data_IF_961510341461
#
_entry.id   IF_961510341461
#
_cell.length_a   1.000
_cell.length_b   1.000
_cell.length_c   1.000
_cell.angle_alpha   90.00
_cell.angle_beta   90.00
_cell.angle_gamma   90.00
#
_symmetry.space_group_name_H-M   'P 1'
#
loop_
_entity.id
_entity.type
_entity.pdbx_description
1 polymer ?
#
# COMPACT_ATOMS: atom_id res chain seq x y z
N UNK A 1 26.61 -18.21 -41.90
CA UNK A 1 27.20 -16.94 -42.55
C UNK A 1 25.81 -16.47 -42.94
N UNK A 2 26.18 -15.33 -43.24
CA UNK A 2 25.31 -14.17 -44.13
C UNK A 2 23.98 -14.67 -45.21
N UNK A 3 23.11 -14.00 -45.53
CA UNK A 3 22.64 -12.30 -44.97
C UNK A 3 21.45 -12.35 -46.12
N UNK A 4 20.82 -11.03 -44.61
CA UNK A 4 19.21 -10.56 -45.30
C UNK A 4 19.08 -9.60 -46.78
N UNK A 5 18.31 -10.04 -47.49
CA UNK A 5 17.42 -9.04 -48.23
C UNK A 5 16.10 -8.79 -47.57
N UNK A 6 16.00 -7.43 -47.56
CA UNK A 6 16.30 -5.93 -48.21
C UNK A 6 15.31 -5.44 -48.62
N UNK A 7 14.14 -5.66 -48.10
CA UNK A 7 12.41 -5.12 -48.18
C UNK A 7 12.90 -3.08 -48.45
N UNK A 8 13.13 -2.65 -49.87
CA UNK A 8 12.99 -2.04 -50.37
C UNK A 8 12.23 -1.11 -51.34
N UNK A 9 11.00 -0.75 -50.58
CA UNK A 9 10.27 0.27 -51.42
C UNK A 9 9.62 1.01 -50.31
N UNK A 10 10.02 2.57 -50.50
CA UNK A 10 8.65 3.76 -50.84
C UNK A 10 8.91 4.41 -49.23
N UNK A 11 9.66 5.39 -49.28
CA UNK A 11 9.16 7.03 -48.84
C UNK A 11 8.18 7.62 -49.43
N UNK A 12 7.10 6.96 -49.06
CA UNK A 12 5.92 8.12 -49.21
C UNK A 12 5.68 9.04 -47.78
N UNK A 13 5.93 10.08 -47.65
CA UNK A 13 5.50 10.81 -46.45
C UNK A 13 4.37 11.13 -46.75
N UNK A 14 3.58 10.02 -46.70
CA UNK A 14 2.10 11.02 -46.49
C UNK A 14 1.87 11.27 -45.02
N UNK A 15 1.64 12.70 -44.49
CA UNK A 15 1.45 13.18 -43.64
C UNK A 15 0.40 12.40 -42.56
N UNK A 16 1.28 11.60 -41.45
CA UNK A 16 1.01 11.31 -40.21
C UNK A 16 0.22 12.76 -39.54
N UNK A 17 -1.16 12.59 -39.74
CA UNK A 17 -1.39 13.67 -38.58
C UNK A 17 -1.38 12.29 -37.72
N UNK A 18 -0.66 12.81 -36.37
CA UNK A 18 -1.02 12.01 -35.40
C UNK A 18 -2.23 12.34 -34.77
N UNK A 19 -3.09 10.84 -34.29
CA UNK A 19 -4.28 11.30 -34.05
C UNK A 19 -4.08 10.78 -32.41
N UNK A 20 -4.42 12.16 -31.57
CA UNK A 20 -3.84 12.93 -30.67
C UNK A 20 -5.03 11.79 -29.20
N UNK A 21 -4.51 11.25 -28.74
CA UNK A 21 -5.66 10.41 -27.96
C UNK A 21 -5.92 11.44 -26.73
N UNK A 22 -7.00 11.00 -26.32
CA UNK A 22 -7.35 12.04 -25.04
C UNK A 22 -6.97 12.36 -24.11
N UNK A 23 -5.50 11.46 -23.22
CA UNK A 23 -4.79 11.48 -22.50
C UNK A 23 -4.32 13.01 -23.00
N UNK A 24 -3.47 12.17 -24.40
CA UNK A 24 -2.42 13.97 -24.99
C UNK A 24 -3.15 14.55 -25.02
N UNK A 25 -4.56 15.01 -25.46
CA UNK A 25 -5.09 16.18 -25.35
C UNK A 25 -5.09 17.13 -24.02
N UNK A 26 -5.55 16.26 -22.69
CA UNK A 26 -5.42 16.79 -21.47
C UNK A 26 -4.32 17.03 -21.14
N UNK A 27 -3.35 16.36 -21.59
CA UNK A 27 -1.93 17.17 -21.47
C UNK A 27 -1.52 18.38 -22.02
N UNK A 28 -1.39 18.08 -23.42
CA UNK A 28 -1.49 19.28 -23.97
C UNK A 28 -2.19 20.51 -23.84
N UNK A 29 -3.24 20.65 -23.87
CA UNK A 29 -4.12 21.45 -23.53
C UNK A 29 -4.82 21.14 -22.24
N UNK A 30 -4.44 21.82 -20.88
CA UNK A 30 -5.02 21.58 -19.92
C UNK A 30 -6.61 22.34 -19.84
N UNK A 31 -6.84 23.38 -20.14
CA UNK A 31 -7.87 24.00 -20.41
C UNK A 31 -8.93 23.65 -21.09
N UNK A 32 -8.64 22.30 -21.67
CA UNK A 32 -10.01 22.01 -22.92
C UNK A 32 -10.35 22.87 -23.69
N UNK A 33 -9.41 23.91 -24.01
CA UNK A 33 -10.42 24.81 -24.77
C UNK A 33 -9.17 24.73 -26.23
N UNK A 34 -10.11 24.14 -27.25
CA UNK A 34 -9.45 23.82 -28.39
C UNK A 34 -9.24 25.36 -29.21
N UNK A 35 -8.27 25.36 -30.19
CA UNK A 35 -7.86 26.52 -30.68
C UNK A 35 -8.82 26.88 -31.93
N UNK A 36 -8.95 28.06 -32.86
CA UNK A 36 -10.22 28.30 -33.83
C UNK A 36 -9.21 27.26 -35.32
N UNK A 37 -8.02 26.62 -35.57
CA UNK A 37 -7.97 25.45 -36.58
C UNK A 37 -8.39 24.17 -35.98
N UNK A 38 -8.57 23.86 -34.73
CA UNK A 38 -8.72 22.79 -33.94
C UNK A 38 -10.08 22.42 -34.38
N UNK A 39 -10.83 23.74 -33.60
CA UNK A 39 -12.35 23.71 -34.10
C UNK A 39 -12.83 23.27 -35.45
N UNK A 40 -12.52 23.43 -35.94
CA UNK A 40 -12.82 23.32 -37.74
C UNK A 40 -12.50 21.78 -38.08
N UNK A 41 -11.58 21.02 -37.14
CA UNK A 41 -12.20 19.50 -37.19
C UNK A 41 -12.50 18.47 -36.25
N UNK A 42 -13.37 18.13 -36.82
CA UNK A 42 -14.66 17.10 -36.40
C UNK A 42 -14.28 16.22 -35.60
N UNK A 43 -13.03 15.61 -36.10
CA UNK A 43 -12.07 14.55 -35.12
C UNK A 43 -11.81 15.31 -33.61
N UNK A 44 -11.08 16.52 -33.50
CA UNK A 44 -10.57 17.05 -32.12
C UNK A 44 -11.76 17.27 -31.79
N UNK A 45 -13.04 18.62 -32.70
CA UNK A 45 -13.83 18.84 -31.49
C UNK A 45 -14.28 17.64 -30.37
N UNK A 46 -15.12 16.43 -31.47
CA UNK A 46 -15.25 15.42 -30.38
C UNK A 46 -14.37 15.12 -29.11
N UNK A 47 -13.22 15.08 -29.24
CA UNK A 47 -12.17 15.04 -28.09
C UNK A 47 -12.31 15.72 -27.59
N UNK A 48 -11.87 16.96 -27.81
CA UNK A 48 -12.04 17.83 -26.45
C UNK A 48 -13.28 17.67 -25.89
N UNK A 49 -14.31 17.45 -26.60
CA UNK A 49 -15.69 17.27 -25.51
C UNK A 49 -16.05 16.26 -24.59
N UNK A 50 -15.21 14.84 -25.42
CA UNK A 50 -15.19 13.77 -24.56
C UNK A 50 -14.21 14.13 -23.09
N UNK A 51 -12.88 14.93 -23.33
CA UNK A 51 -12.25 15.22 -22.39
C UNK A 51 -12.85 16.50 -21.06
N UNK A 52 -13.80 17.15 -21.61
CA UNK A 52 -14.15 18.05 -20.88
C UNK A 52 -15.25 17.32 -19.95
N UNK A 53 -16.20 16.14 -20.59
CA UNK A 53 -17.23 15.53 -20.51
C UNK A 53 -16.56 14.63 -19.00
N UNK A 54 -15.31 13.98 -19.32
CA UNK A 54 -14.74 13.52 -18.54
C UNK A 54 -14.28 13.96 -17.27
N UNK A 55 -13.94 15.25 -17.64
CA UNK A 55 -13.19 16.25 -16.10
C UNK A 55 -14.38 16.54 -15.19
N UNK A 56 -15.20 16.86 -15.95
CA UNK A 56 -17.31 17.13 -15.49
C UNK A 56 -17.01 16.47 -14.40
N UNK A 57 -16.84 14.93 -15.11
CA UNK A 57 -17.48 13.64 -14.39
C UNK A 57 -16.25 13.59 -12.77
N UNK A 58 -14.81 13.37 -13.13
CA UNK A 58 -13.97 13.27 -12.23
C UNK A 58 -14.57 14.21 -11.06
N UNK A 59 -14.58 15.76 -11.74
CA UNK A 59 -15.40 16.83 -10.48
C UNK A 59 -16.11 16.84 -9.73
N UNK A 60 -17.48 15.80 -10.22
CA UNK A 60 -18.88 15.73 -9.38
C UNK A 60 -18.35 14.44 -8.85
N UNK A 61 -17.64 14.00 -9.63
CA UNK A 61 -17.27 12.71 -8.34
C UNK A 61 -16.58 12.90 -7.08
N UNK A 62 -15.54 13.50 -7.32
CA UNK A 62 -14.34 14.13 -5.85
C UNK A 62 -16.18 14.99 -4.25
N UNK A 63 -16.81 15.50 -5.50
CA UNK A 63 -18.03 16.18 -4.40
C UNK A 63 -18.27 15.11 -3.84
N UNK A 64 -18.78 14.21 -4.55
CA UNK A 64 -19.63 13.07 -4.28
C UNK A 64 -18.83 12.43 -3.06
N UNK A 65 -17.83 12.19 -3.38
CA UNK A 65 -17.06 11.63 -2.71
C UNK A 65 -17.10 12.07 -0.89
N UNK A 66 -16.52 13.49 -1.30
CA UNK A 66 -16.60 14.59 0.06
C UNK A 66 -17.85 14.46 0.41
N UNK A 67 -18.43 14.34 0.37
CA UNK A 67 -20.25 14.75 0.90
C UNK A 67 -20.20 13.09 1.36
N UNK A 68 -20.66 12.11 0.90
CA UNK A 68 -20.29 10.63 1.63
C UNK A 68 -19.46 10.67 2.59
N UNK A 69 -18.26 11.05 2.78
CA UNK A 69 -16.99 11.02 3.75
C UNK A 69 -18.17 11.98 4.81
N UNK A 70 -18.46 13.07 5.24
CA UNK A 70 -19.00 13.89 5.75
C UNK A 70 -20.25 13.26 6.38
N UNK A 71 -20.81 12.70 5.55
CA UNK A 71 -22.03 11.47 5.91
C UNK A 71 -21.63 10.86 6.79
N UNK A 72 -20.91 9.91 6.70
CA UNK A 72 -20.49 8.82 7.42
C UNK A 72 -19.91 9.12 8.91
N UNK A 73 -19.30 10.10 8.55
CA UNK A 73 -18.55 10.71 9.58
C UNK A 73 -19.73 11.51 10.59
N UNK A 74 -20.14 12.35 10.44
CA UNK A 74 -21.89 12.43 11.05
C UNK A 74 -22.58 11.55 11.88
N UNK A 75 -22.39 9.99 10.74
CA UNK A 75 -23.43 8.59 11.55
C UNK A 75 -22.48 8.57 12.71
N UNK A 76 -20.69 8.85 12.93
CA UNK A 76 -20.22 7.96 13.43
C UNK A 76 -19.61 7.00 12.82
N UNK A 77 -19.20 6.89 11.23
CA UNK A 77 -18.77 5.78 11.11
C UNK A 77 -17.06 6.47 10.39
N UNK A 78 -16.01 5.53 11.01
CA UNK A 78 -14.58 5.53 10.45
C UNK A 78 -13.98 5.42 9.29
N UNK A 79 -13.57 6.16 8.03
CA UNK A 79 -13.40 5.57 7.25
C UNK A 79 -11.91 4.67 7.60
N UNK A 80 -11.66 3.39 6.98
CA UNK A 80 -11.00 2.67 7.39
C UNK A 80 -10.42 2.10 6.57
N UNK A 81 -8.74 2.57 6.15
CA UNK A 81 -7.75 2.33 5.40
C UNK A 81 -7.40 0.95 5.75
N UNK A 82 -7.59 -0.29 4.20
CA UNK A 82 -7.55 -1.41 4.22
C UNK A 82 -5.59 -1.81 4.71
N UNK A 83 -4.93 -0.76 3.95
CA UNK A 83 -3.55 -0.62 4.10
C UNK A 83 -3.28 -0.37 5.53
N UNK A 84 -3.83 0.47 6.40
CA UNK A 84 -3.66 1.18 7.74
C UNK A 84 -4.25 -0.35 8.64
N UNK A 85 -5.13 -0.81 8.19
CA UNK A 85 -5.75 -2.30 8.95
C UNK A 85 -4.85 -3.15 9.29
N UNK A 86 -3.66 -3.38 7.97
CA UNK A 86 -3.29 -4.37 8.00
C UNK A 86 -1.65 -4.01 8.48
N UNK A 87 -1.27 -2.69 8.76
CA UNK A 87 0.05 -2.31 9.35
C UNK A 87 -0.48 -2.04 10.66
N UNK A 88 -1.76 -2.07 11.11
CA UNK A 88 -2.32 -1.92 12.10
C UNK A 88 -2.15 -3.86 13.18
N UNK A 89 -2.88 -4.92 12.69
CA UNK A 89 -2.45 -6.01 12.67
C UNK A 89 -1.36 -6.60 12.85
N UNK A 90 -0.19 -6.18 12.24
CA UNK A 90 1.24 -6.04 12.27
C UNK A 90 1.92 -5.83 13.30
N UNK A 91 1.25 -4.76 14.12
CA UNK A 91 1.93 -3.81 14.77
C UNK A 91 1.49 -4.82 16.40
N UNK A 92 0.16 -5.21 16.31
CA UNK A 92 -0.53 -6.11 17.40
C UNK A 92 0.21 -7.30 17.41
N UNK A 93 0.70 -8.13 16.47
CA UNK A 93 1.33 -9.19 16.55
C UNK A 93 2.54 -8.71 17.30
N UNK A 94 3.31 -8.36 17.08
CA UNK A 94 4.62 -7.55 17.58
C UNK A 94 4.46 -7.54 19.03
N UNK A 95 3.28 -6.51 19.14
CA UNK A 95 3.29 -6.40 20.85
C UNK A 95 2.84 -7.79 21.53
N UNK A 96 1.48 -8.82 20.71
CA UNK A 96 1.87 -9.32 21.44
C UNK A 96 3.13 -10.72 21.74
N UNK A 97 3.83 -10.80 20.91
CA UNK A 97 5.28 -11.99 21.04
C UNK A 97 5.86 -11.09 21.79
N UNK A 98 5.92 -9.74 22.09
CA UNK A 98 6.80 -8.79 22.96
C UNK A 98 6.00 -9.17 24.48
N UNK A 99 5.26 -8.75 24.90
CA UNK A 99 3.98 -9.53 25.87
C UNK A 99 4.22 -10.47 26.73
N UNK A 100 4.35 -11.56 25.65
CA UNK A 100 4.62 -13.20 25.87
C UNK A 100 6.19 -13.17 26.42
N UNK A 101 6.57 -12.36 25.92
CA UNK A 101 8.52 -12.69 26.47
C UNK A 101 8.56 -11.96 27.44
N UNK A 102 8.25 -10.79 27.84
CA UNK A 102 8.02 -9.92 29.06
C UNK A 102 7.27 -11.09 30.34
N UNK A 103 6.34 -11.51 29.61
CA UNK A 103 5.59 -12.39 30.84
C UNK A 103 6.74 -13.61 31.19
N UNK A 104 7.15 -14.00 30.18
CA UNK A 104 8.14 -15.65 30.82
C UNK A 104 9.06 -15.06 31.36
N UNK A 105 9.95 -13.92 31.13
CA UNK A 105 11.14 -13.36 31.77
C UNK A 105 10.60 -13.08 33.31
N UNK A 106 9.51 -12.36 33.42
CA UNK A 106 9.08 -12.21 34.79
C UNK A 106 8.85 -14.01 35.43
N UNK A 107 8.01 -14.36 35.15
CA UNK A 107 7.63 -15.98 35.92
C UNK A 107 8.66 -16.57 36.06
N UNK A 108 10.42 -16.45 35.23
CA UNK A 108 11.73 -17.10 35.67
C UNK A 108 12.54 -16.17 36.81
N UNK A 109 12.67 -15.02 36.59
CA UNK A 109 12.67 -13.75 37.96
C UNK A 109 11.99 -14.02 39.23
N UNK A 110 10.80 -14.86 39.25
CA UNK A 110 9.99 -14.93 40.40
C UNK A 110 10.18 -16.68 40.81
N UNK A 111 10.40 -17.57 40.02
CA UNK A 111 10.84 -18.98 40.38
C UNK A 111 11.79 -19.44 40.44
N UNK A 112 13.28 -19.01 40.46
CA UNK A 112 14.26 -19.18 40.19
C UNK A 112 15.64 -18.47 41.44
N UNK A 113 14.97 -18.35 42.85
CA UNK A 113 15.53 -18.05 44.10
C UNK A 113 15.66 -18.84 45.15
N UNK A 114 15.65 -20.03 44.84
CA UNK A 114 15.50 -21.29 45.78
C UNK A 114 16.92 -22.26 45.44
N UNK A 115 17.97 -21.34 45.89
CA UNK A 115 19.31 -22.14 45.75
C UNK A 115 20.19 -21.23 47.24
N UNK A 116 20.36 -21.70 47.50
CA UNK A 116 21.30 -21.60 48.65
C UNK A 116 20.90 -21.76 50.05
N UNK A 117 21.48 -22.91 51.15
CA UNK A 117 22.88 -23.76 51.01
C UNK A 117 23.07 -24.63 52.32
N UNK A 118 22.82 -26.16 52.75
CA UNK A 118 23.76 -26.27 53.51
C UNK A 118 24.86 -27.74 53.16
N UNK A 119 25.69 -27.62 53.16
CA UNK A 119 27.22 -28.43 53.32
C UNK A 119 26.95 -30.00 53.40
N UNK A 120 26.88 -30.95 52.67
CA UNK A 120 27.22 -31.94 53.35
C UNK A 120 28.71 -32.04 53.73
N UNK A 121 28.61 -32.81 54.99
CA UNK A 121 30.27 -33.15 55.03
C UNK A 121 29.60 -34.48 56.43
N UNK A 122 29.78 -35.98 55.58
CA UNK A 122 29.72 -36.77 56.46
C UNK A 122 31.27 -37.20 57.38
N UNK A 123 31.16 -37.26 58.32
CA UNK A 123 32.27 -38.59 58.91
C UNK A 123 31.53 -39.64 59.83
N UNK A 124 31.46 -40.69 59.41
CA UNK A 124 31.25 -42.16 59.86
C UNK A 124 31.88 -41.84 61.47
N UNK A 125 31.27 -42.62 62.76
CA UNK A 125 31.57 -43.60 63.65
C UNK A 125 30.79 -44.81 63.51
N UNK A 126 30.98 -45.81 63.32
CA UNK A 126 30.50 -47.46 63.77
C UNK A 126 30.30 -47.62 65.09
N UNK A 127 28.88 -48.61 65.20
CA UNK A 127 29.21 -49.88 66.41
C UNK A 127 28.94 -49.38 67.84
N UNK A 128 28.08 -49.65 68.31
CA UNK A 128 28.06 -51.07 69.50
C UNK A 128 26.73 -50.99 70.02
N UNK A 129 26.14 -51.97 70.21
CA UNK A 129 25.86 -53.40 71.21
C UNK A 129 25.35 -52.67 72.48
N UNK A 130 24.47 -53.40 72.41
CA UNK A 130 23.48 -54.12 74.25
C UNK A 130 23.27 -53.07 75.18
N UNK A 131 21.86 -53.04 75.92
CA UNK A 131 21.63 -53.58 76.71
C UNK A 131 19.69 -53.85 76.64
#
# INVERSE_FOLDING_TARGET
MAGGEGLRRGCAAGGVEAVIGEGDVRESNPSLVPLPDEEMDDAKRKLYSQANEIRSMDERYKVLQERVRHELETKGYVELDDDHMRRKAEVNAIEEELMKKVEGMLLYLTEGNDEDDESSDGDDDDDDDEF
#
